data_IF_047829385601
#
_entry.id   IF_047829385601
#
_cell.length_a   1.000
_cell.length_b   1.000
_cell.length_c   1.000
_cell.angle_alpha   90.00
_cell.angle_beta   90.00
_cell.angle_gamma   90.00
#
_symmetry.space_group_name_H-M   'P 1'
#
loop_
_entity.id
_entity.type
_entity.pdbx_description
1 polymer ?
#
# COMPACT_ATOMS: atom_id res chain seq x y z
N UNK A 1 -18.28 -12.32 -7.61
CA UNK A 1 -17.14 -13.23 -8.06
C UNK A 1 -15.78 -11.77 -7.76
N UNK A 2 -14.83 -12.07 -7.48
CA UNK A 2 -13.40 -11.83 -7.20
C UNK A 2 -12.57 -12.62 -6.22
N UNK A 3 -12.28 -13.40 -6.85
CA UNK A 3 -11.30 -14.83 -6.13
C UNK A 3 -10.20 -14.34 -6.19
N UNK A 4 -9.97 -13.82 -4.63
CA UNK A 4 -8.11 -13.05 -4.67
C UNK A 4 -7.14 -14.80 -4.68
N UNK A 5 -6.86 -15.02 -5.61
CA UNK A 5 -5.25 -15.87 -5.70
C UNK A 5 -4.49 -15.20 -5.17
N UNK A 6 -3.36 -15.23 -4.14
CA UNK A 6 -2.70 -14.62 -3.31
C UNK A 6 -1.63 -16.15 -3.02
N UNK A 7 -2.03 -17.53 -3.21
CA UNK A 7 -1.27 -18.21 -2.65
C UNK A 7 -0.21 -18.73 -3.40
N UNK A 8 0.89 -17.06 -3.71
CA UNK A 8 2.39 -17.34 -4.26
C UNK A 8 3.15 -17.07 -3.33
N UNK A 9 3.96 -17.92 -2.76
CA UNK A 9 5.06 -17.44 -1.22
C UNK A 9 5.71 -15.89 -1.56
N UNK A 10 6.02 -16.04 -2.97
CA UNK A 10 6.60 -14.47 -3.51
C UNK A 10 5.79 -13.26 -3.62
N UNK A 11 4.20 -13.79 -3.18
CA UNK A 11 3.60 -12.65 -3.23
C UNK A 11 3.57 -12.26 -1.73
N UNK A 12 4.32 -10.93 -1.81
CA UNK A 12 3.74 -10.00 -0.55
C UNK A 12 3.43 -10.55 0.77
N UNK A 13 4.85 -11.38 1.03
CA UNK A 13 4.17 -12.21 2.64
C UNK A 13 5.50 -13.11 3.22
N UNK A 14 6.80 -13.03 2.02
CA UNK A 14 8.43 -13.63 3.00
C UNK A 14 8.46 -12.33 4.26
N UNK A 15 9.47 -12.99 5.11
CA UNK A 15 10.20 -12.64 6.34
C UNK A 15 10.54 -11.16 6.21
N UNK A 16 10.67 -10.64 4.80
CA UNK A 16 11.28 -9.26 4.52
C UNK A 16 10.33 -8.27 4.35
N UNK A 17 10.36 -7.10 5.41
CA UNK A 17 9.56 -6.42 5.42
C UNK A 17 9.12 -5.40 3.87
N UNK A 18 8.23 -5.37 3.81
CA UNK A 18 8.05 -4.42 2.47
C UNK A 18 8.37 -2.93 2.99
N UNK A 19 8.45 -2.45 1.36
CA UNK A 19 9.37 -1.00 1.70
C UNK A 19 8.20 -0.34 0.56
N UNK A 20 7.61 0.41 0.87
CA UNK A 20 6.53 1.11 -0.17
C UNK A 20 7.51 1.86 -1.32
N UNK A 21 7.49 1.71 -2.43
CA UNK A 21 8.14 2.28 -3.42
C UNK A 21 7.56 4.32 -3.78
N UNK A 22 8.42 4.75 -3.16
CA UNK A 22 8.18 5.72 -3.84
C UNK A 22 7.40 7.20 -2.94
N UNK A 23 7.47 6.57 -1.72
CA UNK A 23 6.58 6.73 -0.30
C UNK A 23 7.14 8.40 0.14
N UNK A 24 7.66 9.06 0.25
CA UNK A 24 8.35 10.34 0.46
C UNK A 24 7.73 11.14 -0.65
N UNK A 25 7.63 10.74 -1.88
CA UNK A 25 7.23 11.92 -3.43
C UNK A 25 5.49 11.61 -3.35
N UNK A 26 5.22 10.21 -2.78
CA UNK A 26 3.73 10.38 -2.40
C UNK A 26 3.26 11.37 -1.63
N UNK A 27 3.90 11.45 -0.33
CA UNK A 27 3.50 12.40 0.75
C UNK A 27 3.63 13.61 0.47
N UNK A 28 4.62 14.09 -0.28
CA UNK A 28 4.79 15.35 -1.04
C UNK A 28 3.84 15.73 -1.43
N UNK A 29 3.52 14.95 -2.36
CA UNK A 29 2.77 15.30 -3.73
C UNK A 29 0.78 15.36 -3.60
N UNK A 30 1.23 14.16 -1.99
CA UNK A 30 -0.41 14.03 -1.57
C UNK A 30 -1.17 15.16 -0.60
N UNK A 31 0.26 15.69 -0.11
CA UNK A 31 0.28 16.80 1.24
C UNK A 31 -1.15 16.56 2.28
N UNK A 32 -1.51 15.07 2.97
CA UNK A 32 -2.52 15.06 3.67
C UNK A 32 -2.59 15.65 4.85
N UNK A 33 -3.72 16.31 5.28
CA UNK A 33 -3.77 17.00 6.19
C UNK A 33 -4.98 16.73 6.80
N UNK A 34 -5.01 16.44 8.36
CA UNK A 34 -5.91 16.31 9.39
C UNK A 34 -7.47 16.14 9.12
N UNK A 35 -8.24 15.32 9.24
CA UNK A 35 -9.32 15.55 9.01
C UNK A 35 -10.02 15.39 7.41
N UNK A 36 -8.64 14.85 6.69
CA UNK A 36 -9.18 14.59 5.28
C UNK A 36 -9.52 13.09 5.12
N UNK A 37 -10.17 12.91 4.42
CA UNK A 37 -10.83 11.08 3.74
C UNK A 37 -9.74 11.25 2.36
N UNK A 38 -8.90 10.37 2.57
CA UNK A 38 -8.06 9.62 1.39
C UNK A 38 -8.48 8.40 0.84
N UNK A 39 -8.23 7.88 -0.37
CA UNK A 39 -8.80 6.75 -0.61
C UNK A 39 -7.59 5.65 -1.52
N UNK A 40 -6.76 4.90 -0.40
CA UNK A 40 -6.29 3.91 -0.87
C UNK A 40 -6.56 2.92 -1.91
N UNK A 41 -6.29 2.99 -3.49
CA UNK A 41 -7.28 2.27 -4.29
C UNK A 41 -6.63 1.08 -5.08
N UNK A 42 -5.54 0.64 -4.30
CA UNK A 42 -4.07 -0.06 -4.40
C UNK A 42 -3.82 -0.74 -3.17
N UNK A 43 -4.89 -0.65 -2.10
CA UNK A 43 -4.66 -1.03 -0.59
C UNK A 43 -3.11 -1.73 -0.49
N UNK A 44 -2.94 -3.13 -1.17
CA UNK A 44 -1.53 -3.60 -0.93
C UNK A 44 -1.52 -4.28 0.45
N UNK A 45 -0.06 -3.86 0.54
CA UNK A 45 0.25 -4.53 1.87
C UNK A 45 0.11 -3.29 3.41
N UNK A 46 -0.59 -2.42 3.05
CA UNK A 46 -1.06 -1.26 4.11
C UNK A 46 0.10 -0.54 4.21
N UNK A 47 1.07 -0.42 2.92
CA UNK A 47 2.37 0.57 2.73
C UNK A 47 1.94 2.15 2.90
N UNK A 48 0.96 2.52 2.40
CA UNK A 48 0.83 3.79 2.08
C UNK A 48 -0.13 4.34 2.99
N UNK A 49 -0.73 3.43 3.64
CA UNK A 49 -1.94 3.95 4.86
C UNK A 49 -1.03 3.87 6.32
#
# INVERSE_FOLDING_TARGET
MMTGHGDDPHAVGGLVRHIPVLLAEVLEALEPKAGETIVDGTFGAGGYT
#
